data_IF_318935842981
#
_entry.id   IF_318935842981
#
_cell.length_a   1.000
_cell.length_b   1.000
_cell.length_c   1.000
_cell.angle_alpha   90.00
_cell.angle_beta   90.00
_cell.angle_gamma   90.00
#
_symmetry.space_group_name_H-M   'P 1'
#
loop_
_entity.id
_entity.type
_entity.pdbx_description
1 polymer ?
#
# COMPACT_ATOMS: atom_id res chain seq x y z
N UNK A 1 -25.71 1.33 -2.83
CA UNK A 1 -24.48 1.13 -1.70
C UNK A 1 -23.95 2.43 -1.06
N UNK A 2 -24.36 2.96 0.13
CA UNK A 2 -24.49 3.94 0.21
C UNK A 2 -22.57 4.34 0.94
N UNK A 3 -22.05 5.21 0.59
CA UNK A 3 -20.91 5.39 1.27
C UNK A 3 -20.59 6.89 2.01
N UNK A 4 -19.78 6.66 3.11
CA UNK A 4 -19.59 8.08 3.72
C UNK A 4 -17.76 8.09 3.12
N UNK A 5 -18.14 9.19 2.66
CA UNK A 5 -16.91 10.13 2.22
C UNK A 5 -16.11 10.35 2.96
N UNK A 6 -14.74 9.92 3.18
CA UNK A 6 -13.58 10.84 4.25
C UNK A 6 -12.52 10.78 3.07
N UNK A 7 -11.43 11.62 3.44
CA UNK A 7 -10.28 11.99 2.36
C UNK A 7 -9.47 12.37 3.21
N UNK A 8 -8.27 11.40 4.26
CA UNK A 8 -8.01 12.21 4.88
C UNK A 8 -7.03 12.82 4.73
N UNK A 9 -6.07 13.49 5.23
CA UNK A 9 -4.74 14.73 4.82
C UNK A 9 -3.49 13.42 4.84
N UNK A 10 -2.63 13.97 4.13
CA UNK A 10 -1.65 13.01 3.70
C UNK A 10 -0.78 12.99 5.23
N UNK A 11 0.01 11.89 5.35
CA UNK A 11 0.55 11.57 6.62
C UNK A 11 -0.40 11.25 7.68
N UNK A 12 -1.29 11.12 7.66
CA UNK A 12 -2.76 10.56 8.35
C UNK A 12 -2.73 9.22 8.79
N UNK A 13 -2.30 8.50 10.22
CA UNK A 13 -2.60 6.96 10.39
C UNK A 13 -3.70 6.24 10.22
N UNK A 14 -4.04 5.30 9.39
CA UNK A 14 -4.99 4.41 9.67
C UNK A 14 -4.97 3.25 10.02
N UNK A 15 -5.64 2.80 11.08
CA UNK A 15 -5.84 0.89 11.24
C UNK A 15 -6.77 0.30 10.40
N UNK A 16 -6.31 -0.45 9.96
CA UNK A 16 -7.32 -1.41 9.54
C UNK A 16 -8.39 -2.31 10.47
N UNK A 17 -9.65 -2.40 10.31
CA UNK A 17 -10.59 -3.27 11.18
C UNK A 17 -11.03 -4.32 11.13
N UNK A 18 -10.67 -5.00 9.72
CA UNK A 18 -11.00 -5.95 9.06
C UNK A 18 -9.55 -6.53 8.53
N UNK A 19 -9.03 -7.57 7.36
CA UNK A 19 -8.94 -8.09 6.87
C UNK A 19 -8.85 -7.06 5.66
N UNK A 20 -8.19 -6.68 4.58
CA UNK A 20 -7.87 -6.13 3.43
C UNK A 20 -7.55 -6.86 2.45
N UNK A 21 -8.48 -7.25 1.28
CA UNK A 21 -7.99 -7.64 0.22
C UNK A 21 -7.76 -7.24 -0.71
N UNK A 22 -6.52 -7.03 -2.03
CA UNK A 22 -6.47 -5.88 -3.02
C UNK A 22 -5.57 -6.68 -3.96
N UNK A 23 -5.52 -5.94 -5.18
CA UNK A 23 -4.61 -6.47 -5.71
C UNK A 23 -3.17 -5.87 -5.91
N UNK A 24 -2.08 -7.02 -5.48
CA UNK A 24 -0.61 -6.60 -5.41
C UNK A 24 -0.20 -6.38 -6.76
N UNK A 25 0.33 -5.45 -7.47
CA UNK A 25 0.79 -5.50 -8.72
C UNK A 25 2.07 -5.63 -8.15
N UNK A 26 3.31 -6.16 -9.29
CA UNK A 26 4.06 -6.59 -9.49
C UNK A 26 5.18 -5.74 -9.87
N UNK A 27 5.45 -4.95 -8.77
CA UNK A 27 5.78 -3.08 -9.39
C UNK A 27 7.25 -3.02 -8.49
N UNK A 28 7.98 -2.06 -8.94
CA UNK A 28 8.82 -2.01 -7.77
C UNK A 28 8.86 -1.07 -6.82
N UNK A 29 7.69 0.01 -6.64
CA UNK A 29 7.11 0.69 -5.30
C UNK A 29 6.78 0.01 -4.50
N UNK A 30 6.27 -1.70 -4.91
CA UNK A 30 5.37 -2.44 -4.12
C UNK A 30 6.41 -3.47 -3.79
N UNK A 31 7.73 -3.81 -3.86
CA UNK A 31 8.85 -4.53 -4.29
C UNK A 31 8.82 -4.51 -2.06
N UNK A 32 8.84 -3.78 -1.30
CA UNK A 32 8.83 -3.68 -0.14
C UNK A 32 8.01 -4.81 0.62
N UNK A 33 6.68 -4.12 0.21
CA UNK A 33 5.67 -5.07 0.69
C UNK A 33 5.21 -6.74 0.08
N UNK A 34 5.73 -6.70 -1.14
CA UNK A 34 6.08 -7.77 -1.48
C UNK A 34 6.96 -8.63 -0.88
N UNK A 35 8.30 -8.23 -0.65
CA UNK A 35 9.22 -9.12 0.26
C UNK A 35 8.83 -9.29 1.45
N UNK A 36 8.04 -8.13 2.53
CA UNK A 36 7.22 -8.74 3.57
C UNK A 36 6.20 -9.90 3.41
N UNK A 37 5.42 -9.85 2.03
CA UNK A 37 4.54 -11.06 2.24
C UNK A 37 5.09 -12.17 1.63
N UNK A 38 6.28 -12.22 1.34
CA UNK A 38 7.29 -13.05 0.66
C UNK A 38 7.34 -13.67 -0.32
N UNK A 39 6.50 -12.66 -1.23
CA UNK A 39 6.65 -12.62 -2.99
C UNK A 39 7.87 -12.53 -3.59
N UNK A 40 8.07 -13.81 -4.01
CA UNK A 40 9.58 -14.06 -4.52
C UNK A 40 9.44 -13.43 -6.38
N UNK A 41 8.45 -13.09 -6.77
CA UNK A 41 8.54 -12.58 -8.44
C UNK A 41 9.17 -11.85 -8.54
N UNK A 42 9.85 -12.18 -9.92
CA UNK A 42 10.84 -11.03 -10.22
C UNK A 42 10.09 -10.14 -11.35
N UNK A 43 10.57 -8.24 -11.12
CA UNK A 43 9.82 -7.21 -11.43
C UNK A 43 9.58 -7.67 -13.02
N UNK A 44 8.41 -7.63 -13.60
CA UNK A 44 8.14 -7.13 -14.62
C UNK A 44 7.82 -5.90 -15.55
N UNK A 45 8.06 -5.52 -16.71
CA UNK A 45 7.49 -4.05 -17.25
C UNK A 45 5.82 -4.71 -17.35
N UNK A 46 5.04 -5.62 -17.66
CA UNK A 46 3.27 -5.69 -17.76
C UNK A 46 3.12 -6.30 -16.21
N UNK A 47 2.88 -5.64 -15.32
CA UNK A 47 2.91 -6.14 -13.50
C UNK A 47 1.36 -6.63 -13.67
N UNK A 48 1.28 -7.87 -14.01
CA UNK A 48 0.29 -8.94 -13.27
C UNK A 48 0.04 -8.86 -11.59
N UNK A 49 -1.02 -8.19 -11.70
CA UNK A 49 -1.26 -8.59 -10.12
C UNK A 49 -1.41 -9.77 -9.28
N UNK A 50 -1.27 -10.19 -8.03
CA UNK A 50 -1.31 -11.08 -7.47
C UNK A 50 -2.92 -10.30 -6.35
N UNK A 51 -3.57 -11.87 -6.12
CA UNK A 51 -4.28 -11.54 -4.51
C UNK A 51 -3.21 -11.32 -3.23
N UNK A 52 -3.29 -10.27 -2.79
CA UNK A 52 -3.15 -9.80 -1.29
C UNK A 52 -3.88 -9.27 -0.36
N UNK A 53 -3.50 -9.94 1.08
CA UNK A 53 -4.14 -9.72 2.14
C UNK A 53 -3.43 -9.20 2.88
N UNK A 54 -4.02 -7.65 3.82
CA UNK A 54 -3.25 -7.40 4.66
C UNK A 54 -3.99 -7.12 5.98
N UNK A 55 -3.91 -7.89 7.41
CA UNK A 55 -4.74 -8.54 8.48
C UNK A 55 -5.15 -7.04 8.96
N UNK A 56 -6.40 -7.18 10.20
CA UNK A 56 -7.13 -6.39 10.89
C UNK A 56 -5.87 -5.59 11.88
N UNK A 57 -6.13 -4.82 12.02
CA UNK A 57 -4.51 -4.11 13.27
C UNK A 57 -3.64 -3.85 12.80
N UNK A 58 -3.28 -3.80 11.05
CA UNK A 58 -2.00 -3.21 10.33
C UNK A 58 -2.47 -1.60 10.44
N UNK A 59 -1.46 -0.79 11.01
CA UNK A 59 -1.44 0.81 10.79
C UNK A 59 -0.73 1.25 9.33
N UNK A 60 -1.80 1.89 8.68
CA UNK A 60 -1.32 2.46 7.37
C UNK A 60 -0.96 3.88 7.57
N UNK A 61 -0.03 4.18 7.10
CA UNK A 61 0.33 5.86 6.56
C UNK A 61 0.16 6.43 5.50
N UNK A 62 -0.72 7.03 5.11
CA UNK A 62 -1.38 7.51 3.74
C UNK A 62 -0.48 8.23 3.41
N UNK A 63 0.67 7.82 1.96
CA UNK A 63 1.75 8.56 1.87
C UNK A 63 1.47 9.47 0.04
N UNK A 64 0.38 9.38 -0.79
CA UNK A 64 0.27 9.68 -1.44
C UNK A 64 -0.94 9.55 -2.05
N UNK A 65 -2.03 10.30 -3.33
CA UNK A 65 -3.04 10.44 -3.75
C UNK A 65 -2.59 10.67 -5.50
N UNK A 66 -2.86 9.55 -6.50
CA UNK A 66 -2.94 9.60 -7.60
C UNK A 66 -4.22 9.41 -8.29
N UNK A 67 -4.88 10.64 -7.98
CA UNK A 67 -6.11 10.45 -8.78
C UNK A 67 -6.25 11.36 -9.81
N UNK A 68 -6.62 10.97 -11.20
CA UNK A 68 -6.44 11.74 -12.16
C UNK A 68 -7.79 11.47 -13.45
N UNK A 69 -8.50 12.69 -13.45
CA UNK A 69 -9.34 12.73 -14.75
C UNK A 69 -9.25 12.41 -15.78
N UNK A 70 -9.81 11.53 -16.57
CA UNK A 70 -9.78 10.80 -18.00
C UNK A 70 -8.83 10.20 -17.81
N UNK A 71 -8.13 9.82 -16.66
CA UNK A 71 -6.68 8.82 -16.30
C UNK A 71 -6.81 8.09 -15.19
N UNK A 72 -8.05 7.33 -14.91
CA UNK A 72 -8.64 6.39 -13.86
C UNK A 72 -7.97 5.18 -13.74
N UNK A 73 -7.30 4.33 -14.84
CA UNK A 73 -6.71 3.85 -14.61
C UNK A 73 -5.38 3.64 -13.93
N UNK A 74 -5.02 5.15 -13.97
CA UNK A 74 -3.91 5.45 -12.79
C UNK A 74 -4.57 5.43 -11.38
N UNK A 75 -5.62 5.53 -10.85
CA UNK A 75 -6.29 6.15 -9.96
C UNK A 75 -5.75 5.52 -8.92
N UNK A 76 -5.05 5.19 -7.78
CA UNK A 76 -4.03 4.67 -6.81
C UNK A 76 -4.23 5.60 -5.56
N UNK A 77 -3.69 5.38 -4.42
CA UNK A 77 -3.06 5.95 -3.40
C UNK A 77 -1.99 5.36 -2.68
N UNK A 78 -0.66 5.23 -2.79
CA UNK A 78 0.40 4.66 -1.74
C UNK A 78 0.32 4.57 -0.15
N UNK A 79 0.61 3.76 0.39
CA UNK A 79 0.64 3.94 1.57
C UNK A 79 1.79 3.39 2.54
N UNK A 80 2.18 3.42 3.51
CA UNK A 80 3.44 2.97 4.53
C UNK A 80 3.23 2.39 5.20
N UNK A 81 3.25 1.47 5.93
CA UNK A 81 2.79 0.25 7.16
C UNK A 81 4.14 0.97 8.17
N UNK A 82 3.18 1.37 9.41
CA UNK A 82 3.82 2.33 10.33
C UNK A 82 4.78 0.87 11.21
N UNK A 83 6.06 1.24 11.72
CA UNK A 83 6.85 0.37 12.06
C UNK A 83 7.50 -1.32 11.80
N UNK A 84 7.17 -1.44 10.43
CA UNK A 84 7.38 -2.27 9.49
C UNK A 84 8.77 -1.98 8.22
N UNK A 85 9.38 -2.67 8.43
CA UNK A 85 10.95 -2.46 7.47
C UNK A 85 10.96 -4.27 6.47
N UNK A 86 11.17 -3.93 5.55
CA UNK A 86 11.33 -5.19 4.95
C UNK A 86 12.99 -5.03 4.14
N UNK A 87 13.50 -5.88 3.50
CA UNK A 87 15.03 -6.20 2.68
C UNK A 87 14.44 -6.64 1.77
N UNK A 88 14.20 -4.98 0.30
CA UNK A 88 14.14 -5.63 -1.18
C UNK A 88 14.77 -4.81 -2.07
N UNK A 89 15.10 -5.01 -3.33
CA UNK A 89 15.30 -4.61 -4.06
C UNK A 89 14.66 -3.54 -4.39
N UNK A 90 14.87 -2.33 -4.65
CA UNK A 90 13.67 -1.26 -5.14
C UNK A 90 13.72 -0.33 -6.06
N UNK A 91 14.51 -0.69 -6.80
CA UNK A 91 14.96 -0.56 -7.94
C UNK A 91 15.43 -1.35 -8.68
N UNK A 92 15.47 -1.57 -10.54
CA UNK A 92 15.38 -2.61 -10.98
C UNK A 92 17.43 -2.55 -10.90
N UNK A 93 17.91 -1.58 -10.97
CA UNK A 93 19.51 -1.12 -11.22
C UNK A 93 20.37 -1.31 -9.65
N UNK A 94 19.28 -1.60 -8.43
CA UNK A 94 20.18 -1.99 -7.07
C UNK A 94 20.89 -3.17 -7.21
N UNK A 95 22.43 -2.87 -6.94
CA UNK A 95 23.00 -3.89 -6.68
C UNK A 95 22.85 -4.88 -5.85
N UNK A 96 22.19 -4.39 -4.36
CA UNK A 96 21.85 -4.52 -3.44
C UNK A 96 20.22 -4.84 -2.59
N UNK A 97 20.01 -5.55 -1.94
CA UNK A 97 18.63 -5.28 -1.22
C UNK A 97 18.90 -4.48 -0.13
N UNK A 98 18.46 -3.69 -0.28
CA UNK A 98 18.15 -2.83 1.37
C UNK A 98 17.14 -2.77 2.43
N UNK A 99 17.17 -2.35 3.69
CA UNK A 99 16.57 -2.88 4.63
C UNK A 99 15.36 -1.12 4.40
N UNK A 100 14.14 -1.18 4.18
CA UNK A 100 13.35 0.16 4.19
C UNK A 100 12.00 0.00 4.99
N UNK A 101 11.10 0.98 5.12
CA UNK A 101 9.90 0.85 5.53
C UNK A 101 9.43 0.73 4.63
N UNK A 102 8.51 -0.65 4.53
CA UNK A 102 7.69 -0.94 4.11
C UNK A 102 6.38 -0.07 3.13
N UNK A 103 6.40 0.35 2.04
CA UNK A 103 5.69 1.34 1.21
C UNK A 103 5.21 -0.03 -0.71
N UNK A 104 3.87 0.58 -0.40
CA UNK A 104 3.07 0.06 -1.43
C UNK A 104 2.15 1.02 -2.15
N UNK A 105 1.90 0.88 -3.02
CA UNK A 105 0.45 1.52 -3.62
C UNK A 105 -0.64 0.54 -4.04
N UNK A 106 -2.15 0.86 -4.24
CA UNK A 106 -3.17 0.45 -3.77
C UNK A 106 -4.46 0.73 -4.89
N UNK A 107 -4.99 0.46 -5.80
CA UNK A 107 -5.65 1.25 -7.14
C UNK A 107 -6.88 1.46 -5.81
N UNK A 108 -6.85 2.29 -6.43
CA UNK A 108 -8.67 3.42 -5.74
C UNK A 108 -10.02 2.08 -5.43
N UNK A 109 -10.27 1.49 -6.81
CA UNK A 109 -11.09 0.36 -6.39
C UNK A 109 -10.98 -0.49 -4.90
N UNK A 110 -9.72 -1.29 -5.19
CA UNK A 110 -9.38 -2.02 -3.76
C UNK A 110 -9.35 -0.75 -2.72
N UNK A 111 -8.90 -0.01 -2.81
CA UNK A 111 -9.21 1.43 -1.77
C UNK A 111 -10.00 1.04 -1.07
N UNK A 112 -10.83 2.10 -1.58
CA UNK A 112 -12.36 1.89 -1.33
C UNK A 112 -13.30 1.00 -0.93
N UNK A 113 -13.11 -0.21 -0.79
CA UNK A 113 -13.64 -1.54 0.13
C UNK A 113 -12.88 -1.76 1.38
N UNK A 114 -11.73 -0.82 1.75
CA UNK A 114 -11.02 -0.62 3.31
C UNK A 114 -12.20 -0.11 3.99
N UNK A 115 -12.02 -0.81 5.33
CA UNK A 115 -12.54 -0.77 6.31
C UNK A 115 -11.83 0.06 7.21
N UNK A 116 -11.42 1.25 8.07
CA UNK A 116 -10.45 1.94 8.49
C UNK A 116 -10.82 2.92 9.86
N UNK A 117 -10.37 3.00 10.59
CA UNK A 117 -10.24 3.76 11.62
C UNK A 117 -9.31 4.88 11.97
N UNK A 118 -9.04 6.02 12.27
CA UNK A 118 -8.35 7.37 12.37
C UNK A 118 -7.05 6.41 13.85
N UNK A 119 -5.61 6.37 13.53
CA UNK A 119 -4.88 5.64 14.68
C UNK A 119 -4.97 6.27 15.87
N UNK A 120 -4.95 6.04 17.30
CA UNK A 120 -4.66 6.78 18.12
C UNK A 120 -3.71 7.86 18.26
N UNK A 121 -4.27 9.01 18.90
CA UNK A 121 -2.96 9.83 19.10
C UNK A 121 -1.85 9.08 19.56
N UNK A 122 -0.43 8.81 19.38
CA UNK A 122 0.54 8.60 20.09
C UNK A 122 0.43 9.78 21.26
N UNK A 123 0.82 9.08 22.39
CA UNK A 123 0.90 10.09 23.96
C UNK A 123 2.20 10.49 23.32
N UNK A 124 3.15 11.54 23.65
CA UNK A 124 3.98 12.05 23.13
C UNK A 124 5.25 11.75 24.27
#
# INVERSE_FOLDING_TARGET
>A
MAHTLFVPPLGTRLVLVQPWDFKLYNEHRNATLMALLGDTRELDYDPKPVHATLPPGTELIVDRYYIKQGLGEFDSLSFRIAGVSATAKTSPWASKATKRQVRFWAKLEDVNTMRVELAPAKEA
#
